data_IF_477158813151
#
_entry.id   IF_477158813151
#
_cell.length_a   1.000
_cell.length_b   1.000
_cell.length_c   1.000
_cell.angle_alpha   90.00
_cell.angle_beta   90.00
_cell.angle_gamma   90.00
#
_symmetry.space_group_name_H-M   'P 1'
#
loop_
_entity.id
_entity.type
_entity.pdbx_description
1 polymer ?
#
# COMPACT_ATOMS: atom_id res chain seq x y z
N UNK A 1 -50.11 -57.39 62.49
CA UNK A 1 -48.53 -57.70 63.44
C UNK A 1 -48.04 -56.70 63.89
N UNK A 2 -49.27 -55.95 64.83
CA UNK A 2 -49.56 -54.84 66.04
C UNK A 2 -49.47 -55.24 67.22
N UNK A 3 -50.75 -56.62 67.52
CA UNK A 3 -50.96 -56.95 68.81
C UNK A 3 -50.10 -57.64 69.05
N UNK A 4 -49.48 -58.27 68.94
CA UNK A 4 -48.29 -58.98 70.29
C UNK A 4 -47.29 -58.38 70.92
N UNK A 5 -47.20 -56.69 71.36
CA UNK A 5 -46.49 -55.97 71.34
C UNK A 5 -46.92 -55.24 73.02
N UNK A 6 -48.43 -56.15 73.69
CA UNK A 6 -48.34 -55.68 74.62
C UNK A 6 -48.39 -56.85 75.87
N UNK A 7 -47.70 -57.76 75.93
CA UNK A 7 -47.38 -58.84 76.78
C UNK A 7 -45.47 -58.75 77.35
N UNK A 8 -45.29 -58.25 76.55
CA UNK A 8 -43.69 -58.09 76.95
C UNK A 8 -43.39 -57.41 78.65
N UNK A 9 -42.22 -57.61 79.05
CA UNK A 9 -42.38 -56.99 80.58
C UNK A 9 -41.39 -55.40 79.66
N UNK A 10 -41.48 -54.58 80.48
CA UNK A 10 -41.60 -52.61 80.19
C UNK A 10 -39.83 -52.86 79.68
N UNK A 11 -38.88 -53.27 80.27
CA UNK A 11 -37.33 -53.65 80.02
C UNK A 11 -36.96 -53.73 78.31
N UNK A 12 -37.71 -55.07 77.92
CA UNK A 12 -38.00 -55.31 76.64
C UNK A 12 -38.22 -54.46 75.76
N UNK A 13 -39.60 -54.04 76.03
CA UNK A 13 -39.94 -52.78 74.89
C UNK A 13 -39.22 -51.65 75.06
N UNK A 14 -38.19 -50.86 76.01
CA UNK A 14 -36.86 -50.09 76.13
C UNK A 14 -36.26 -50.66 75.06
N UNK A 15 -35.75 -51.74 75.38
CA UNK A 15 -34.67 -52.44 74.14
C UNK A 15 -34.71 -52.53 72.42
N UNK A 16 -36.31 -53.22 72.84
CA UNK A 16 -36.75 -53.42 71.05
C UNK A 16 -36.68 -51.65 70.80
N UNK A 17 -37.50 -50.95 71.37
CA UNK A 17 -37.74 -49.07 70.85
C UNK A 17 -36.06 -48.60 70.58
N UNK A 18 -35.09 -48.65 71.51
CA UNK A 18 -33.54 -48.38 71.34
C UNK A 18 -33.54 -49.21 70.05
N UNK A 19 -33.56 -50.48 69.69
CA UNK A 19 -32.66 -51.14 68.72
C UNK A 19 -33.55 -51.03 67.31
N UNK A 20 -34.74 -50.34 67.29
CA UNK A 20 -35.76 -49.98 66.46
C UNK A 20 -35.40 -48.27 66.00
N UNK A 21 -34.67 -47.86 66.72
CA UNK A 21 -34.35 -46.31 66.56
C UNK A 21 -33.27 -46.37 66.29
N UNK A 22 -32.77 -47.27 66.51
CA UNK A 22 -30.77 -47.42 65.83
C UNK A 22 -30.70 -47.65 64.51
N UNK A 23 -31.64 -48.55 64.25
CA UNK A 23 -32.28 -48.90 62.70
C UNK A 23 -32.39 -48.25 61.97
N UNK A 24 -33.63 -47.50 62.06
CA UNK A 24 -34.04 -45.93 61.60
C UNK A 24 -33.02 -45.49 61.40
N UNK A 25 -32.32 -44.94 62.40
CA UNK A 25 -31.59 -43.59 62.05
C UNK A 25 -30.00 -44.32 60.96
N UNK A 26 -29.44 -45.82 61.49
CA UNK A 26 -28.67 -45.93 60.33
C UNK A 26 -29.24 -46.01 58.86
N UNK A 27 -30.32 -46.47 58.82
CA UNK A 27 -30.97 -45.82 57.55
C UNK A 27 -31.05 -44.64 56.81
N UNK A 28 -31.82 -44.02 58.01
CA UNK A 28 -31.43 -42.41 57.41
C UNK A 28 -29.96 -42.03 57.25
N UNK A 29 -29.14 -42.34 57.77
CA UNK A 29 -27.77 -42.12 57.87
C UNK A 29 -27.30 -42.19 56.09
N UNK A 30 -27.76 -43.83 55.95
CA UNK A 30 -27.01 -44.00 55.02
C UNK A 30 -27.95 -43.92 53.62
N UNK A 31 -29.02 -43.50 53.84
CA UNK A 31 -29.76 -43.01 52.68
C UNK A 31 -29.22 -41.22 52.70
N UNK A 32 -28.80 -40.62 53.74
CA UNK A 32 -28.41 -39.10 53.60
C UNK A 32 -26.99 -39.16 52.70
N UNK A 33 -26.23 -40.18 52.96
CA UNK A 33 -24.86 -40.15 52.58
C UNK A 33 -24.81 -40.55 50.90
N UNK A 34 -25.59 -41.45 51.01
CA UNK A 34 -25.81 -42.03 49.69
C UNK A 34 -26.23 -41.05 48.59
N UNK A 35 -27.50 -40.13 49.13
CA UNK A 35 -28.05 -38.99 48.38
C UNK A 35 -27.17 -37.82 48.09
N UNK A 36 -25.94 -37.57 49.03
CA UNK A 36 -25.36 -36.20 49.37
C UNK A 36 -23.67 -36.80 47.87
N UNK A 37 -23.58 -38.16 47.95
CA UNK A 37 -22.52 -39.11 46.87
C UNK A 37 -23.03 -38.84 46.01
N UNK A 38 -24.29 -38.69 45.42
CA UNK A 38 -25.18 -38.68 44.09
C UNK A 38 -24.90 -37.48 44.06
N UNK A 39 -25.48 -36.46 44.59
CA UNK A 39 -25.67 -34.76 44.64
C UNK A 39 -24.12 -34.61 44.13
N UNK A 40 -22.87 -34.91 44.76
CA UNK A 40 -21.60 -34.79 44.19
C UNK A 40 -21.36 -35.33 43.14
N UNK A 41 -21.23 -36.20 42.78
CA UNK A 41 -21.07 -37.27 41.17
C UNK A 41 -21.77 -36.46 40.09
N UNK A 42 -23.10 -35.97 40.38
CA UNK A 42 -23.75 -34.91 39.75
C UNK A 42 -23.02 -33.69 39.28
N UNK A 43 -22.72 -32.75 40.17
CA UNK A 43 -22.06 -32.14 40.70
C UNK A 43 -20.69 -31.84 39.70
N UNK A 44 -20.06 -32.75 40.09
CA UNK A 44 -18.63 -33.09 39.45
C UNK A 44 -18.87 -32.90 37.86
N UNK A 45 -19.72 -33.56 37.46
CA UNK A 45 -19.79 -34.19 35.97
C UNK A 45 -20.38 -33.06 35.51
N UNK A 46 -21.24 -32.14 36.15
CA UNK A 46 -21.55 -30.28 35.16
C UNK A 46 -20.53 -29.63 35.52
N UNK A 47 -19.89 -29.88 36.07
CA UNK A 47 -18.26 -29.10 36.31
C UNK A 47 -17.34 -29.29 35.16
N UNK A 48 -17.54 -30.66 35.29
CA UNK A 48 -16.36 -31.41 34.01
C UNK A 48 -16.80 -30.70 32.47
N UNK A 49 -18.37 -31.35 32.46
CA UNK A 49 -18.82 -30.28 31.02
C UNK A 49 -18.75 -28.82 30.94
N UNK A 50 -18.75 -28.36 32.01
CA UNK A 50 -19.18 -26.80 31.80
C UNK A 50 -17.65 -26.21 31.77
N UNK A 51 -16.37 -26.84 32.17
CA UNK A 51 -15.39 -26.56 31.92
C UNK A 51 -14.54 -27.00 30.60
N UNK A 52 -15.33 -27.75 29.92
CA UNK A 52 -14.90 -28.46 28.24
C UNK A 52 -15.45 -28.29 27.26
N UNK A 53 -16.90 -27.54 27.95
CA UNK A 53 -17.38 -25.90 27.15
C UNK A 53 -16.70 -24.81 27.41
N UNK A 54 -15.99 -24.25 28.08
CA UNK A 54 -15.84 -22.95 28.32
C UNK A 54 -14.61 -23.47 27.70
N UNK A 55 -13.72 -24.14 27.92
CA UNK A 55 -12.60 -24.73 26.74
C UNK A 55 -12.45 -24.68 25.44
N UNK A 56 -13.72 -25.13 25.26
CA UNK A 56 -14.02 -25.35 23.39
C UNK A 56 -14.16 -24.40 23.21
N UNK A 57 -14.64 -23.28 23.82
CA UNK A 57 -15.44 -22.20 23.17
C UNK A 57 -13.80 -21.10 23.06
N UNK A 58 -12.82 -20.80 23.87
CA UNK A 58 -11.72 -20.21 24.54
C UNK A 58 -11.08 -20.79 22.90
N UNK A 59 -10.65 -21.90 22.56
CA UNK A 59 -10.18 -22.73 21.50
C UNK A 59 -10.45 -22.05 20.24
N UNK A 60 -11.86 -22.30 20.03
CA UNK A 60 -12.41 -21.59 18.92
C UNK A 60 -12.50 -20.41 18.83
N UNK A 61 -12.43 -19.49 19.91
CA UNK A 61 -12.11 -17.85 19.89
C UNK A 61 -11.29 -17.71 19.47
N UNK A 62 -9.84 -18.58 20.21
CA UNK A 62 -8.48 -18.55 20.08
C UNK A 62 -7.98 -18.50 18.20
N UNK A 63 -8.40 -20.05 17.83
CA UNK A 63 -8.29 -20.17 16.35
C UNK A 63 -8.38 -18.69 15.49
N UNK A 64 -10.00 -18.44 15.85
CA UNK A 64 -10.61 -17.40 14.92
C UNK A 64 -9.36 -16.41 14.90
N UNK A 65 -9.14 -15.87 16.15
CA UNK A 65 -8.43 -14.97 15.99
C UNK A 65 -7.01 -15.02 15.80
N UNK A 66 -6.28 -16.09 15.47
CA UNK A 66 -5.44 -16.25 15.18
C UNK A 66 -5.45 -16.18 13.68
N UNK A 67 -6.66 -16.96 13.12
CA UNK A 67 -6.69 -16.78 11.41
C UNK A 67 -6.98 -15.86 10.72
N UNK A 68 -7.52 -14.83 11.76
CA UNK A 68 -7.31 -12.97 11.47
C UNK A 68 -6.22 -12.53 11.45
N UNK A 69 -5.80 -12.90 12.35
CA UNK A 69 -3.98 -12.24 12.33
C UNK A 69 -3.38 -12.38 11.32
N UNK A 70 -3.21 -13.66 10.81
CA UNK A 70 -2.52 -14.76 9.90
C UNK A 70 -3.07 -13.62 8.68
N UNK A 71 -4.46 -13.39 8.42
CA UNK A 71 -4.72 -13.12 7.19
C UNK A 71 -4.27 -11.26 6.71
N UNK A 72 -4.03 -11.25 8.01
CA UNK A 72 -3.91 -9.11 8.02
C UNK A 72 -2.64 -9.31 8.16
N UNK A 73 -1.47 -10.28 8.72
CA UNK A 73 -0.27 -10.08 7.91
C UNK A 73 -0.15 -10.52 7.09
N UNK A 74 -0.82 -10.60 6.26
CA UNK A 74 -0.52 -11.91 5.01
C UNK A 74 -0.97 -10.45 4.02
N UNK A 75 -2.36 -10.04 4.33
CA UNK A 75 -2.52 -8.79 3.50
C UNK A 75 -1.60 -7.73 3.59
N UNK A 76 -0.85 -7.26 4.59
CA UNK A 76 -0.05 -5.83 5.03
C UNK A 76 1.10 -6.87 4.26
N UNK A 77 1.47 -7.89 3.89
CA UNK A 77 3.17 -8.29 3.44
C UNK A 77 2.73 -8.13 1.98
N UNK A 78 1.38 -8.37 1.63
CA UNK A 78 0.95 -8.40 0.01
C UNK A 78 1.18 -6.79 -0.28
N UNK A 79 0.03 -6.10 0.59
CA UNK A 79 0.47 -4.72 0.31
C UNK A 79 2.00 -3.79 -0.05
N UNK A 80 2.42 -4.14 0.97
CA UNK A 80 4.08 -4.11 0.90
C UNK A 80 4.88 -4.46 -0.06
N UNK A 81 4.61 -5.63 -0.52
CA UNK A 81 5.26 -5.88 -2.10
C UNK A 81 5.03 -5.33 -2.90
N UNK A 82 3.63 -5.45 -2.91
CA UNK A 82 2.64 -4.28 -4.31
C UNK A 82 3.36 -3.12 -4.55
N UNK A 83 2.74 -2.07 -3.48
CA UNK A 83 4.15 -1.06 -3.29
C UNK A 83 5.11 -0.85 -3.66
N UNK A 84 5.70 -1.80 -3.24
CA UNK A 84 7.18 -1.23 -2.87
C UNK A 84 7.60 -1.71 -4.53
N UNK A 85 7.22 -2.60 -5.47
CA UNK A 85 7.68 -3.26 -6.63
C UNK A 85 6.96 -1.53 -7.57
N UNK A 86 6.02 -1.35 -7.03
CA UNK A 86 5.48 -0.11 -8.14
C UNK A 86 6.19 0.99 -7.81
N UNK A 87 6.68 1.39 -6.97
CA UNK A 87 7.58 2.94 -6.55
C UNK A 87 8.94 1.93 -7.12
N UNK A 88 9.11 1.26 -7.38
CA UNK A 88 10.57 1.03 -7.68
C UNK A 88 10.49 0.88 -9.35
N UNK A 89 9.49 0.23 -9.78
CA UNK A 89 9.66 0.41 -11.20
C UNK A 89 8.99 2.20 -11.85
N UNK A 90 8.21 2.65 -11.09
CA UNK A 90 7.91 4.16 -11.37
C UNK A 90 9.35 4.84 -11.53
N UNK A 91 10.36 4.83 -10.49
CA UNK A 91 11.80 5.20 -10.36
C UNK A 91 12.51 4.87 -11.50
N UNK A 92 12.45 3.68 -11.57
CA UNK A 92 13.07 3.39 -12.99
C UNK A 92 12.80 3.54 -14.38
N UNK A 93 11.69 3.65 -14.85
CA UNK A 93 11.16 4.09 -15.30
C UNK A 93 11.29 5.86 -16.05
N UNK A 94 11.31 6.37 -14.79
CA UNK A 94 11.52 8.11 -14.59
C UNK A 94 13.21 7.91 -15.22
N UNK A 95 13.76 7.34 -14.66
CA UNK A 95 15.10 7.80 -14.83
C UNK A 95 15.78 7.02 -16.20
N UNK A 96 14.95 6.36 -17.08
CA UNK A 96 15.32 5.95 -18.29
C UNK A 96 13.93 6.79 -19.21
N UNK A 97 13.48 7.41 -18.65
CA UNK A 97 12.63 8.59 -19.29
C UNK A 97 13.81 9.81 -19.50
N UNK A 98 14.13 10.31 -18.37
CA UNK A 98 15.26 11.39 -18.54
C UNK A 98 16.39 10.86 -19.46
N UNK A 99 17.15 9.68 -19.37
CA UNK A 99 18.00 9.54 -20.04
C UNK A 99 18.13 9.58 -21.42
N UNK A 100 16.67 8.47 -21.89
CA UNK A 100 16.17 8.95 -23.10
C UNK A 100 16.27 10.24 -23.80
N UNK A 101 15.52 11.19 -22.92
CA UNK A 101 15.40 12.23 -23.30
C UNK A 101 16.51 13.15 -23.32
N UNK A 102 17.50 13.28 -22.21
CA UNK A 102 18.74 13.64 -22.92
C UNK A 102 19.53 13.65 -23.69
N UNK A 103 19.46 12.09 -23.87
CA UNK A 103 20.60 11.48 -25.28
C UNK A 103 19.68 12.07 -26.38
N UNK A 104 18.85 11.39 -26.81
CA UNK A 104 18.32 11.63 -28.18
C UNK A 104 17.86 12.97 -28.30
N UNK A 105 17.26 13.98 -27.61
CA UNK A 105 17.15 15.09 -27.67
C UNK A 105 18.17 16.23 -27.86
N UNK A 106 19.48 15.82 -26.90
CA UNK A 106 20.65 16.63 -27.67
C UNK A 106 21.52 16.45 -28.91
N UNK A 107 21.17 14.88 -29.02
CA UNK A 107 21.85 14.74 -30.37
C UNK A 107 20.89 15.26 -31.10
N UNK A 108 19.66 15.24 -31.60
CA UNK A 108 18.98 16.09 -32.54
C UNK A 108 18.86 17.25 -32.26
N UNK A 109 19.17 18.16 -31.38
CA UNK A 109 19.06 19.29 -31.44
C UNK A 109 20.27 19.96 -31.93
N UNK A 110 21.20 19.23 -31.52
CA UNK A 110 22.37 19.76 -32.01
C UNK A 110 22.66 19.49 -33.86
N UNK A 111 22.14 18.34 -34.54
CA UNK A 111 22.01 17.60 -35.77
C UNK A 111 20.72 19.06 -36.25
N UNK A 112 19.89 19.05 -36.16
CA UNK A 112 18.98 20.12 -36.68
C UNK A 112 19.60 21.15 -36.74
N UNK A 113 20.12 22.15 -35.47
CA UNK A 113 20.87 23.26 -35.67
C UNK A 113 21.87 23.22 -36.41
N UNK A 114 22.82 22.48 -36.36
CA UNK A 114 23.80 22.85 -37.87
C UNK A 114 23.37 22.62 -38.98
N UNK A 115 22.60 21.58 -39.46
CA UNK A 115 21.84 22.06 -40.61
C UNK A 115 21.37 22.74 -40.84
N UNK A 116 20.45 23.40 -40.12
CA UNK A 116 19.71 24.91 -40.31
C UNK A 116 20.89 26.13 -40.45
N UNK A 117 22.01 25.98 -39.73
CA UNK A 117 22.66 27.07 -39.55
C UNK A 117 23.63 27.19 -40.96
N UNK A 118 24.15 25.38 -41.74
CA UNK A 118 25.11 25.40 -42.60
C UNK A 118 23.59 26.37 -43.87
N UNK A 119 22.38 25.46 -43.96
CA UNK A 119 21.93 26.64 -45.06
C UNK A 119 21.45 27.56 -45.15
N UNK A 120 21.44 28.22 -43.99
CA UNK A 120 21.32 30.13 -43.57
C UNK A 120 22.72 30.57 -43.98
N UNK A 121 23.76 29.75 -43.75
CA UNK A 121 25.29 30.84 -44.52
C UNK A 121 25.29 30.62 -45.37
N UNK A 122 25.41 29.19 -45.87
CA UNK A 122 26.19 28.34 -47.19
C UNK A 122 25.09 28.00 -48.41
N UNK A 123 23.79 28.35 -48.52
CA UNK A 123 23.25 28.12 -49.53
C UNK A 123 23.17 29.10 -51.01
N UNK A 124 23.47 28.56 -51.75
CA UNK A 124 23.79 29.57 -53.25
C UNK A 124 22.56 29.23 -53.92
N UNK A 125 21.47 28.98 -53.75
CA UNK A 125 20.17 29.34 -53.80
C UNK A 125 18.94 29.30 -52.94
N UNK A 126 18.38 30.14 -53.47
CA UNK A 126 16.86 30.07 -52.47
C UNK A 126 15.90 28.93 -51.93
N UNK A 127 16.34 27.98 -52.97
CA UNK A 127 15.67 26.37 -52.83
C UNK A 127 16.86 26.09 -51.92
N UNK A 128 17.87 25.90 -52.22
CA UNK A 128 19.03 25.28 -50.53
C UNK A 128 18.65 26.19 -49.57
N UNK A 129 17.97 27.04 -49.11
CA UNK A 129 17.91 27.55 -48.29
C UNK A 129 16.58 27.16 -47.53
N UNK A 130 15.68 27.58 -48.30
CA UNK A 130 14.06 26.58 -48.02
C UNK A 130 14.26 24.95 -47.60
N UNK A 131 15.35 24.54 -48.52
CA UNK A 131 15.25 23.07 -47.57
C UNK A 131 15.94 23.01 -45.97
N UNK A 132 17.02 23.69 -46.10
CA UNK A 132 17.29 24.12 -44.44
C UNK A 132 15.78 24.37 -43.55
N UNK A 133 14.97 25.56 -43.86
CA UNK A 133 14.35 25.97 -42.91
C UNK A 133 13.28 24.60 -42.85
N UNK A 134 12.58 24.01 -44.03
CA UNK A 134 11.92 22.96 -43.92
C UNK A 134 12.70 21.35 -43.11
N UNK A 135 13.58 20.81 -43.53
CA UNK A 135 14.56 20.36 -42.35
C UNK A 135 14.42 20.35 -40.91
N UNK A 136 14.26 21.89 -40.39
CA UNK A 136 14.67 22.31 -39.18
C UNK A 136 13.18 21.78 -38.64
N UNK A 137 11.80 22.89 -39.56
CA UNK A 137 10.85 22.26 -39.31
C UNK A 137 10.20 21.14 -39.00
N UNK A 138 10.54 20.23 -39.97
CA UNK A 138 10.49 18.62 -39.93
C UNK A 138 10.85 17.94 -38.44
N UNK A 139 11.97 18.40 -37.88
CA UNK A 139 12.77 18.28 -37.03
C UNK A 139 11.87 18.75 -35.59
N UNK A 140 11.84 19.83 -35.60
CA UNK A 140 11.31 20.58 -34.96
C UNK A 140 9.49 19.87 -34.42
N UNK A 141 9.20 19.51 -35.31
CA UNK A 141 7.84 18.62 -35.28
C UNK A 141 8.14 17.32 -34.54
N UNK A 142 8.76 16.50 -35.12
CA UNK A 142 9.39 15.37 -34.38
C UNK A 142 9.35 16.03 -33.26
N UNK A 143 10.32 16.48 -32.25
CA UNK A 143 11.08 16.01 -31.27
C UNK A 143 9.79 16.73 -30.43
N UNK A 144 8.68 17.85 -30.72
CA UNK A 144 7.67 18.21 -29.84
C UNK A 144 6.37 16.98 -30.10
N UNK A 145 6.37 16.47 -30.84
CA UNK A 145 5.30 14.63 -31.14
C UNK A 145 6.05 13.66 -29.47
N UNK A 146 7.28 13.70 -30.16
CA UNK A 146 8.25 12.37 -28.86
C UNK A 146 8.13 13.18 -27.81
N UNK A 147 8.18 14.73 -27.25
CA UNK A 147 8.49 14.68 -26.19
C UNK A 147 6.71 15.09 -25.14
N UNK A 148 5.53 14.96 -26.32
CA UNK A 148 4.32 14.95 -25.77
C UNK A 148 4.04 13.57 -25.67
N UNK A 149 4.55 12.50 -26.26
CA UNK A 149 4.62 11.22 -25.70
C UNK A 149 5.03 10.84 -24.50
N UNK A 150 6.12 11.60 -24.31
CA UNK A 150 6.99 11.35 -23.16
C UNK A 150 6.48 11.90 -21.84
N UNK A 151 5.41 12.92 -21.72
CA UNK A 151 3.97 13.46 -20.59
C UNK A 151 3.54 12.23 -20.72
N UNK A 152 2.78 11.52 -22.06
CA UNK A 152 1.68 10.67 -21.32
C UNK A 152 2.54 9.60 -21.11
N UNK A 153 3.43 8.88 -21.07
CA UNK A 153 4.65 7.77 -20.11
C UNK A 153 4.05 7.90 -18.89
N UNK A 154 4.80 9.31 -18.15
CA UNK A 154 4.65 9.87 -16.92
C UNK A 154 3.20 10.26 -16.65
N UNK A 155 2.39 10.38 -17.34
CA UNK A 155 0.71 10.48 -16.92
C UNK A 155 0.15 8.76 -16.50
N UNK A 156 0.53 8.08 -17.61
CA UNK A 156 0.77 6.53 -17.33
C UNK A 156 0.98 6.18 -15.98
N UNK A 157 2.44 6.36 -15.80
CA UNK A 157 3.27 5.32 -14.60
C UNK A 157 2.69 6.22 -13.47
N UNK A 158 2.29 7.06 -13.53
CA UNK A 158 1.99 7.84 -12.19
C UNK A 158 0.44 7.59 -12.15
N UNK A 159 -0.72 6.91 -12.68
CA UNK A 159 -1.73 6.32 -12.38
C UNK A 159 -2.05 5.26 -12.02
N UNK A 160 -1.10 4.82 -12.76
CA UNK A 160 -0.94 3.41 -11.44
C UNK A 160 -0.75 3.22 -10.41
N UNK A 161 -0.17 3.99 -9.61
CA UNK A 161 0.66 5.15 -8.30
C UNK A 161 -0.64 4.78 -7.46
N UNK A 162 -1.30 6.16 -8.06
CA UNK A 162 -2.67 6.68 -7.51
C UNK A 162 -3.37 6.06 -7.08
N UNK A 163 -3.46 5.12 -7.60
CA UNK A 163 -4.45 3.75 -7.41
C UNK A 163 -4.40 3.24 -5.98
N UNK A 164 -3.36 3.12 -5.51
CA UNK A 164 -2.88 2.27 -4.12
C UNK A 164 -2.53 3.51 -3.25
N UNK A 165 -2.05 4.44 -3.39
CA UNK A 165 -0.77 5.54 -2.59
C UNK A 165 -1.58 6.14 -1.70
N UNK A 166 -1.26 7.16 -0.55
CA UNK A 166 -2.17 7.78 -0.03
C UNK A 166 -2.11 9.13 -0.97
N UNK A 167 -3.09 9.80 -0.52
CA UNK A 167 -3.55 11.38 -0.32
C UNK A 167 -1.99 12.05 -0.92
N UNK A 168 -1.02 12.21 0.06
CA UNK A 168 0.50 12.80 0.30
C UNK A 168 1.40 12.39 -1.26
N UNK A 169 1.59 11.22 -1.75
CA UNK A 169 1.99 10.61 -2.81
C UNK A 169 0.96 11.54 -3.55
N UNK A 170 -0.23 11.29 -3.89
CA UNK A 170 -1.16 11.61 -4.81
C UNK A 170 -0.71 12.81 -5.40
N UNK A 171 -0.35 13.77 -4.38
CA UNK A 171 -0.57 15.47 -4.72
C UNK A 171 0.96 15.38 -5.45
N UNK A 172 2.29 14.92 -4.62
CA UNK A 172 3.35 14.83 -5.37
C UNK A 172 3.34 14.58 -6.69
N UNK A 173 2.76 13.40 -6.97
CA UNK A 173 2.59 12.96 -8.14
C UNK A 173 1.91 14.09 -9.03
N UNK A 174 0.93 14.26 -9.18
CA UNK A 174 0.41 15.89 -9.49
C UNK A 174 1.21 16.71 -9.73
N UNK A 175 1.91 17.29 -9.09
CA UNK A 175 3.05 18.29 -8.61
C UNK A 175 4.13 17.76 -10.02
N UNK A 176 4.83 16.91 -9.73
CA UNK A 176 5.58 16.37 -10.79
C UNK A 176 4.96 16.26 -12.05
N UNK A 177 4.17 15.62 -12.43
CA UNK A 177 3.46 15.54 -13.89
C UNK A 177 3.23 16.87 -14.26
N UNK A 178 2.78 18.23 -13.32
CA UNK A 178 2.78 19.28 -13.22
C UNK A 178 3.85 20.04 -14.06
N UNK A 179 5.01 20.36 -13.26
CA UNK A 179 6.20 20.40 -13.46
C UNK A 179 7.05 19.70 -14.82
N UNK A 180 6.71 18.72 -14.99
CA UNK A 180 7.29 18.09 -16.16
C UNK A 180 6.68 18.26 -17.30
N UNK A 181 5.40 18.69 -17.39
CA UNK A 181 4.33 19.29 -18.40
C UNK A 181 4.56 20.60 -18.95
N UNK A 182 4.86 22.01 -17.99
CA UNK A 182 5.96 22.81 -18.11
C UNK A 182 7.12 23.24 -18.58
N UNK A 183 8.29 22.04 -18.06
CA UNK A 183 9.46 21.90 -19.19
C UNK A 183 9.49 21.38 -20.54
N UNK A 184 8.45 20.27 -20.67
CA UNK A 184 8.08 20.06 -21.98
C UNK A 184 7.55 21.18 -22.79
N UNK A 185 6.57 21.90 -22.48
CA UNK A 185 5.98 23.37 -22.49
C UNK A 185 7.00 24.54 -23.62
N UNK A 186 7.64 24.62 -22.28
CA UNK A 186 8.86 25.66 -22.52
C UNK A 186 10.15 25.28 -23.23
N UNK A 187 10.71 24.21 -23.39
CA UNK A 187 11.48 23.72 -23.58
C UNK A 187 11.16 23.75 -25.45
N UNK A 188 10.11 23.24 -25.79
CA UNK A 188 9.16 23.25 -27.27
C UNK A 188 9.23 24.77 -27.43
N UNK A 189 8.91 25.79 -27.22
CA UNK A 189 9.19 26.92 -27.23
C UNK A 189 10.38 27.52 -27.64
N UNK A 190 11.40 26.84 -26.47
CA UNK A 190 12.91 27.52 -26.88
C UNK A 190 13.40 26.59 -28.33
N UNK A 191 12.86 25.71 -28.71
CA UNK A 191 12.92 24.80 -29.82
C UNK A 191 12.74 25.58 -30.98
N UNK A 192 11.17 26.30 -30.86
CA UNK A 192 10.89 27.01 -31.80
C UNK A 192 11.26 28.72 -32.18
N UNK A 193 11.53 29.18 -30.88
CA UNK A 193 12.43 30.72 -30.53
C UNK A 193 14.12 30.10 -31.29
N UNK A 194 14.48 28.77 -31.67
CA UNK A 194 16.17 28.80 -31.56
C UNK A 194 16.65 29.64 -33.05
N UNK A 195 15.87 29.28 -34.39
CA UNK A 195 16.13 29.92 -35.11
C UNK A 195 16.61 31.54 -35.20
N UNK A 196 15.89 32.02 -34.71
CA UNK A 196 15.51 33.85 -34.23
C UNK A 196 16.76 33.50 -33.27
N UNK A 197 16.70 32.93 -32.29
CA UNK A 197 18.08 33.14 -31.71
C UNK A 197 19.44 33.39 -31.92
N UNK A 198 19.65 32.25 -32.72
CA UNK A 198 20.85 31.79 -33.64
C UNK A 198 21.24 33.04 -34.61
N UNK A 199 20.28 33.42 -35.42
CA UNK A 199 20.25 34.60 -36.65
C UNK A 199 20.80 35.72 -35.87
N UNK A 200 20.20 36.14 -34.30
CA UNK A 200 20.05 37.43 -33.84
C UNK A 200 21.61 37.63 -33.33
N UNK A 201 22.62 36.66 -32.88
CA UNK A 201 23.75 36.63 -32.60
C UNK A 201 23.87 36.82 -31.04
N UNK A 202 23.51 37.30 -30.62
CA UNK A 202 23.10 37.43 -29.12
C UNK A 202 23.05 36.86 -28.22
N UNK A 203 23.91 36.41 -27.61
CA UNK A 203 24.72 35.28 -26.58
C UNK A 203 23.62 35.29 -25.22
N UNK A 204 23.12 36.61 -24.50
CA UNK A 204 22.72 36.79 -23.66
C UNK A 204 20.56 36.29 -23.87
N UNK A 205 20.49 36.54 -25.06
CA UNK A 205 18.75 36.20 -25.70
C UNK A 205 18.87 34.72 -24.99
N UNK A 206 20.02 33.69 -25.25
CA UNK A 206 19.46 32.25 -25.13
C UNK A 206 19.83 31.85 -23.39
N UNK A 207 20.73 32.68 -23.05
CA UNK A 207 20.23 32.36 -21.52
C UNK A 207 19.18 32.86 -20.80
N UNK A 208 18.95 34.23 -21.18
CA UNK A 208 17.02 34.58 -21.05
C UNK A 208 15.86 33.63 -21.26
N UNK A 209 16.32 32.56 -22.26
CA UNK A 209 15.32 32.14 -22.99
C UNK A 209 15.62 30.30 -21.89
N UNK A 210 16.43 30.42 -20.74
CA UNK A 210 16.67 28.71 -20.51
C UNK A 210 17.01 28.99 -19.03
N UNK A 211 16.68 30.22 -18.47
CA UNK A 211 16.51 31.01 -16.95
C UNK A 211 15.18 30.11 -16.34
N UNK A 212 14.34 30.31 -16.95
CA UNK A 212 12.92 29.33 -16.94
C UNK A 212 13.11 27.87 -16.35
N UNK A 213 13.84 27.42 -17.26
CA UNK A 213 13.54 25.55 -17.45
C UNK A 213 15.09 25.09 -16.50
N UNK A 214 15.57 26.17 -16.25
CA UNK A 214 16.54 25.36 -14.62
C UNK A 214 16.09 25.17 -13.86
N UNK A 215 15.30 26.77 -13.56
CA UNK A 215 14.56 26.42 -12.55
C UNK A 215 13.57 25.48 -12.09
N UNK A 216 12.73 25.63 -13.18
CA UNK A 216 12.14 24.15 -13.21
C UNK A 216 12.15 22.85 -13.03
N UNK A 217 13.11 22.49 -13.71
CA UNK A 217 14.30 21.71 -13.52
C UNK A 217 14.82 21.09 -12.10
N UNK A 218 15.05 22.40 -11.21
CA UNK A 218 15.67 22.17 -10.04
C UNK A 218 14.46 21.72 -9.31
N UNK A 219 13.30 22.78 -9.69
CA UNK A 219 11.89 22.45 -8.73
C UNK A 219 11.45 20.79 -8.92
N UNK A 220 11.51 20.21 -10.07
CA UNK A 220 11.21 18.73 -10.44
C UNK A 220 12.26 17.71 -9.45
N UNK A 221 13.31 17.97 -9.42
CA UNK A 221 14.42 17.59 -8.59
C UNK A 221 13.75 17.45 -7.19
N UNK A 222 13.67 18.58 -6.30
CA UNK A 222 13.23 18.78 -5.03
C UNK A 222 11.63 17.94 -4.91
N UNK A 223 10.83 18.15 -5.84
CA UNK A 223 9.21 17.27 -5.81
C UNK A 223 9.84 15.93 -5.89
N UNK A 224 10.75 15.57 -6.28
CA UNK A 224 11.32 13.89 -6.98
C UNK A 224 11.92 13.46 -5.44
N UNK A 225 12.46 13.98 -4.72
CA UNK A 225 13.22 13.72 -3.49
C UNK A 225 12.23 13.72 -2.63
N UNK A 226 11.25 14.37 -2.62
CA UNK A 226 10.11 14.48 -1.44
C UNK A 226 9.36 13.36 -1.42
N UNK A 227 9.46 13.11 -3.25
CA UNK A 227 8.20 11.81 -3.44
C UNK A 227 8.92 10.75 -2.62
N UNK A 228 10.16 10.69 -2.93
CA UNK A 228 11.01 9.39 -2.13
C UNK A 228 10.64 9.05 -0.85
N UNK A 229 10.98 10.29 -0.09
CA UNK A 229 10.96 10.23 1.23
C UNK A 229 9.70 9.60 1.65
N UNK A 230 8.12 10.69 1.03
CA UNK A 230 7.20 10.25 1.36
C UNK A 230 6.55 8.70 0.97
N UNK A 231 7.08 8.26 -0.23
CA UNK A 231 6.79 6.95 -0.49
C UNK A 231 7.44 5.64 0.31
N UNK A 232 8.61 6.03 0.86
CA UNK A 232 9.59 5.27 1.81
C UNK A 232 8.89 5.36 3.07
N UNK A 233 8.04 6.44 3.76
CA UNK A 233 7.34 6.85 4.88
C UNK A 233 6.52 5.66 4.97
N UNK A 234 5.59 5.70 3.34
CA UNK A 234 4.46 4.83 3.38
C UNK A 234 4.69 3.52 3.59
N UNK A 235 5.30 2.91 3.12
CA UNK A 235 5.99 1.59 3.42
C UNK A 235 6.49 1.26 4.65
N UNK A 236 7.08 1.85 5.70
CA UNK A 236 7.66 1.57 6.50
C UNK A 236 6.14 1.68 7.54
N UNK A 237 4.93 2.02 7.35
CA UNK A 237 3.42 2.37 7.92
C UNK A 237 2.46 0.97 7.82
N UNK A 238 2.82 0.12 7.06
CA UNK A 238 1.82 -1.13 6.51
C UNK A 238 1.95 -1.98 7.44
#
# INVERSE_FOLDING_TARGET
MIEHLSVLPDIYKGVFTGVVGAVISGIVVYLNEKSKRRALLNDNKRLVEETEKIKADFNRKLEGLKRDYELDISKRKYRYESKKASYIGFFQKLDQLNAEMTVKSVAKMQEMTQKFTESCLYAQSDEENNEGILQYQLATQSILMESQQDINKLKHETSEIKLHASSQIIDGLNKLEYVYERIIQEGNLLIQKMPTIILSGDSNLMTLNQQDLIKQAAEAEIIKENLIKNMRQELDEI
#
